data_IF_682989757970
#
_entry.id   IF_682989757970
#
_cell.length_a   1.000
_cell.length_b   1.000
_cell.length_c   1.000
_cell.angle_alpha   90.00
_cell.angle_beta   90.00
_cell.angle_gamma   90.00
#
_symmetry.space_group_name_H-M   'P 1'
#
loop_
_entity.id
_entity.type
_entity.pdbx_description
1 polymer ?
#
# COMPACT_ATOMS: atom_id res chain seq x y z
N UNK A 1 20.61 -9.16 -25.36
CA UNK A 1 20.62 -9.44 -23.88
C UNK A 1 20.39 -8.29 -22.95
N UNK A 2 21.25 -7.10 -23.26
CA UNK A 2 20.55 -5.91 -21.91
C UNK A 2 19.49 -5.40 -21.86
N UNK A 3 19.02 -5.10 -22.78
CA UNK A 3 18.31 -4.26 -23.30
C UNK A 3 17.04 -4.74 -22.63
N UNK A 4 16.69 -6.24 -22.41
CA UNK A 4 15.06 -6.93 -22.62
C UNK A 4 15.77 -7.12 -20.87
N UNK A 5 16.46 -7.36 -19.93
CA UNK A 5 16.88 -7.29 -18.36
C UNK A 5 16.56 -6.09 -17.91
N UNK A 6 16.92 -4.68 -18.54
CA UNK A 6 16.88 -3.35 -18.44
C UNK A 6 15.30 -3.10 -18.61
N UNK A 7 14.67 -3.26 -19.67
CA UNK A 7 13.22 -3.54 -19.66
C UNK A 7 12.23 -4.46 -18.71
N UNK A 8 12.63 -5.79 -18.26
CA UNK A 8 12.26 -6.20 -16.81
C UNK A 8 12.64 -5.63 -15.70
N UNK A 9 13.63 -5.13 -15.56
CA UNK A 9 14.15 -4.33 -14.27
C UNK A 9 13.06 -3.40 -14.15
N UNK A 10 13.13 -2.34 -15.25
CA UNK A 10 11.92 -1.21 -14.72
C UNK A 10 10.58 -1.00 -14.25
N UNK A 11 9.96 -2.47 -15.28
CA UNK A 11 8.77 -2.87 -15.42
C UNK A 11 8.72 -3.74 -13.93
N UNK A 12 9.58 -4.27 -13.20
CA UNK A 12 9.21 -5.56 -11.87
C UNK A 12 9.74 -4.12 -10.52
N UNK A 13 10.72 -2.80 -10.88
CA UNK A 13 11.18 -1.91 -10.20
C UNK A 13 9.65 -1.14 -10.13
N UNK A 14 8.82 -0.77 -11.49
CA UNK A 14 7.66 -0.44 -11.06
C UNK A 14 6.52 -0.82 -9.92
N UNK A 15 6.41 -2.06 -9.88
CA UNK A 15 5.42 -2.60 -8.78
C UNK A 15 5.96 -3.10 -7.50
N UNK A 16 7.38 -2.99 -7.33
CA UNK A 16 8.02 -3.13 -5.97
C UNK A 16 7.54 -1.82 -5.40
N UNK A 17 8.19 -0.66 -6.14
CA UNK A 17 7.64 0.80 -5.46
C UNK A 17 6.80 1.35 -5.03
N UNK A 18 6.29 0.67 -6.08
CA UNK A 18 4.17 1.17 -5.97
C UNK A 18 3.83 0.53 -4.50
N UNK A 19 4.17 -1.03 -4.25
CA UNK A 19 3.83 -1.83 -3.22
C UNK A 19 4.64 -1.22 -1.87
N UNK A 20 5.88 -1.01 -2.13
CA UNK A 20 6.52 -0.17 -0.91
C UNK A 20 5.69 1.09 -0.48
N UNK A 21 5.94 1.87 -1.02
CA UNK A 21 4.77 2.97 -0.63
C UNK A 21 3.54 2.85 -0.35
N UNK A 22 2.37 1.60 -0.38
CA UNK A 22 1.41 1.45 -0.20
C UNK A 22 1.14 2.22 1.66
N UNK A 23 2.36 1.71 2.58
CA UNK A 23 1.93 1.80 4.42
C UNK A 23 2.23 3.06 4.65
N UNK A 24 2.85 4.61 3.44
CA UNK A 24 2.94 5.62 3.97
C UNK A 24 2.33 6.56 2.72
N UNK A 25 1.47 5.66 1.56
CA UNK A 25 0.59 6.67 0.82
C UNK A 25 -0.57 7.50 1.21
N UNK A 26 -0.77 8.46 1.14
CA UNK A 26 -1.09 9.49 1.74
C UNK A 26 -1.22 10.35 3.50
N UNK A 27 -0.44 9.78 3.99
CA UNK A 27 0.25 10.10 5.34
C UNK A 27 0.99 11.14 5.08
N UNK A 28 2.01 10.61 4.71
CA UNK A 28 3.22 12.12 4.39
C UNK A 28 2.54 13.37 3.66
N UNK A 29 1.38 13.61 3.09
CA UNK A 29 0.41 14.24 2.44
C UNK A 29 0.10 15.27 3.20
N UNK A 30 -0.32 15.02 4.82
CA UNK A 30 -0.86 15.50 5.51
C UNK A 30 -0.12 16.76 6.56
N UNK A 31 0.12 17.71 6.44
CA UNK A 31 0.72 18.92 7.22
C UNK A 31 0.99 18.23 8.85
N UNK A 32 -0.27 17.92 9.41
CA UNK A 32 0.29 17.12 10.75
C UNK A 32 1.24 15.82 10.67
N UNK A 33 1.23 15.39 9.57
CA UNK A 33 2.45 14.18 9.53
C UNK A 33 3.76 13.71 9.02
N UNK A 34 4.55 13.87 10.10
CA UNK A 34 5.97 14.24 9.83
C UNK A 34 7.04 12.66 9.80
N UNK A 35 8.17 13.20 9.53
CA UNK A 35 9.38 11.83 9.56
C UNK A 35 9.68 11.13 11.06
N UNK A 36 9.18 12.16 12.05
CA UNK A 36 9.57 11.62 13.52
C UNK A 36 8.09 10.03 14.09
N UNK A 37 6.52 11.17 13.48
CA UNK A 37 5.46 9.78 13.70
C UNK A 37 5.97 8.68 12.70
N UNK A 38 6.12 8.62 11.40
CA UNK A 38 6.55 8.30 10.01
C UNK A 38 7.34 7.19 10.86
N UNK A 39 8.81 7.59 11.87
CA UNK A 39 9.40 6.41 12.18
C UNK A 39 8.72 5.80 13.64
N UNK A 40 8.13 6.25 14.14
CA UNK A 40 7.28 5.96 15.52
C UNK A 40 6.42 4.88 15.02
N UNK A 41 5.77 5.18 13.96
CA UNK A 41 4.77 4.32 13.57
C UNK A 41 5.19 2.68 12.45
N UNK A 42 6.50 3.05 12.06
CA UNK A 42 6.86 2.19 11.10
C UNK A 42 8.58 1.82 11.15
N UNK A 43 9.20 3.20 11.78
CA UNK A 43 10.42 2.53 12.19
C UNK A 43 11.10 2.54 10.57
N UNK A 44 12.05 1.85 10.08
CA UNK A 44 12.47 2.02 8.84
C UNK A 44 11.86 1.00 7.84
N UNK A 45 11.25 1.07 6.89
CA UNK A 45 10.73 0.36 6.27
C UNK A 45 12.21 -0.45 5.01
N UNK A 46 12.08 -1.76 5.36
CA UNK A 46 13.12 -2.21 4.39
C UNK A 46 12.49 -3.31 3.17
N UNK A 47 11.16 -3.45 3.69
CA UNK A 47 10.77 -4.60 2.82
C UNK A 47 9.04 -4.47 3.14
N UNK A 48 8.64 -5.57 2.59
CA UNK A 48 6.91 -5.32 2.11
C UNK A 48 5.93 -5.16 3.70
N UNK A 49 5.66 -3.70 4.14
CA UNK A 49 4.90 -3.71 5.46
C UNK A 49 3.39 -3.56 4.70
N UNK A 50 2.52 -4.08 6.32
CA UNK A 50 1.06 -4.43 5.65
C UNK A 50 1.11 -2.46 6.82
N UNK A 51 0.40 -1.54 5.79
CA UNK A 51 -0.42 -0.88 6.51
C UNK A 51 -0.99 -0.02 7.73
N UNK A 52 -0.86 0.73 8.78
CA UNK A 52 -1.57 0.29 9.99
C UNK A 52 -3.07 0.87 9.71
N UNK A 53 -3.79 0.20 9.93
CA UNK A 53 -5.59 0.18 9.91
C UNK A 53 -6.41 1.66 9.85
N UNK A 54 -5.62 2.50 11.21
CA UNK A 54 -5.73 3.89 11.17
C UNK A 54 -4.08 4.62 11.71
N UNK A 55 -4.53 5.83 11.54
CA UNK A 55 -3.49 6.59 11.78
C UNK A 55 -4.29 8.35 11.70
N UNK A 56 -3.35 9.03 12.52
CA UNK A 56 -4.24 10.29 12.83
C UNK A 56 -4.23 11.67 11.80
N UNK A 57 -5.26 12.18 11.29
CA UNK A 57 -4.76 13.32 10.45
C UNK A 57 -5.22 12.58 9.07
N UNK A 58 -5.87 11.09 8.58
CA UNK A 58 -6.64 10.37 7.84
C UNK A 58 -7.68 11.38 6.98
N UNK A 59 -7.09 11.96 5.80
CA UNK A 59 -8.13 12.08 4.73
C UNK A 59 -9.69 11.77 4.17
N UNK A 60 -9.74 10.20 4.69
CA UNK A 60 -10.64 9.72 4.35
C UNK A 60 -12.17 10.03 4.97
N UNK A 61 -11.59 11.05 6.02
CA UNK A 61 -12.66 11.43 7.12
C UNK A 61 -13.23 13.12 6.35
N UNK A 62 -12.51 13.74 5.85
CA UNK A 62 -12.39 14.92 4.79
C UNK A 62 -13.48 14.67 3.24
N UNK A 63 -13.43 13.30 2.47
CA UNK A 63 -13.54 13.60 1.48
C UNK A 63 -15.14 12.71 1.42
N UNK A 64 -16.08 13.26 0.26
CA UNK A 64 -17.39 13.64 -0.32
C UNK A 64 -17.58 12.01 -0.07
N UNK A 65 -18.48 11.27 0.76
CA UNK A 65 -19.46 9.83 0.05
C UNK A 65 -20.16 9.84 -1.32
N UNK A 66 -20.99 11.04 -1.65
CA UNK A 66 -21.55 11.21 -2.88
C UNK A 66 -21.06 11.80 -4.11
N UNK A 67 -19.54 12.44 -4.12
CA UNK A 67 -19.07 12.98 -5.02
C UNK A 67 -17.43 13.40 -5.18
N UNK A 68 -17.33 13.82 -6.16
CA UNK A 68 -15.40 14.33 -6.03
C UNK A 68 -14.53 15.04 -5.06
N UNK A 69 -13.93 14.84 -4.30
CA UNK A 69 -13.14 16.20 -3.29
C UNK A 69 -13.93 15.59 -2.09
N UNK A 70 -13.50 16.80 -1.09
CA UNK A 70 -13.89 17.12 0.16
C UNK A 70 -15.42 17.37 0.17
N UNK A 71 -16.07 16.56 1.16
CA UNK A 71 -17.79 17.26 1.71
C UNK A 71 -18.36 16.37 2.45
N UNK A 72 -19.71 16.66 2.38
CA UNK A 72 -20.26 15.10 3.57
C UNK A 72 -20.20 14.11 3.60
N UNK A 73 -20.64 13.16 4.49
CA UNK A 73 -20.29 11.57 4.18
C UNK A 73 -22.08 11.30 4.45
N UNK A 74 -22.72 12.13 3.79
CA UNK A 74 -24.03 11.36 3.71
C UNK A 74 -24.54 10.76 2.47
N UNK A 75 -23.71 10.94 1.28
CA UNK A 75 -23.89 10.23 0.06
C UNK A 75 -23.76 8.80 -0.05
N UNK A 76 -24.04 8.52 -1.16
CA UNK A 76 -23.40 7.17 -1.03
C UNK A 76 -22.56 6.45 -2.18
N UNK A 77 -22.64 6.79 -3.27
CA UNK A 77 -21.23 6.69 -4.00
C UNK A 77 -19.69 5.93 -4.07
N UNK A 78 -19.74 6.42 -2.79
CA UNK A 78 -18.39 5.65 -2.37
C UNK A 78 -18.39 4.47 -1.85
N UNK A 79 -19.83 4.11 -1.27
CA UNK A 79 -20.40 2.69 -0.84
C UNK A 79 -20.97 1.97 -1.52
N UNK A 80 -21.82 2.18 -2.52
CA UNK A 80 -22.65 1.27 -2.98
C UNK A 80 -21.84 1.37 -4.68
N UNK A 81 -21.12 2.39 -5.19
CA UNK A 81 -20.62 2.25 -6.55
C UNK A 81 -19.27 2.39 -6.48
N UNK A 82 -18.51 3.05 -5.88
CA UNK A 82 -16.92 2.71 -5.87
C UNK A 82 -16.04 1.94 -4.96
N UNK A 83 -16.64 1.49 -4.01
CA UNK A 83 -16.13 0.78 -2.95
C UNK A 83 -16.73 -0.60 -1.95
N UNK A 84 -17.84 -0.69 -2.86
CA UNK A 84 -18.68 -1.93 -2.26
C UNK A 84 -18.54 -2.10 -0.81
N UNK A 85 -19.72 -1.27 -0.05
CA UNK A 85 -19.81 -1.73 0.70
C UNK A 85 -18.94 -1.07 2.16
N UNK A 86 -17.87 0.32 1.29
CA UNK A 86 -16.70 0.40 2.07
C UNK A 86 -16.81 1.82 3.16
N UNK A 87 -18.39 2.40 2.72
CA UNK A 87 -18.87 3.70 3.41
C UNK A 87 -18.22 3.98 4.77
N UNK A 88 -18.73 2.73 5.60
CA UNK A 88 -18.48 2.38 6.66
C UNK A 88 -17.02 2.93 7.44
N UNK A 89 -15.76 3.23 6.62
CA UNK A 89 -14.67 3.91 6.97
C UNK A 89 -14.53 5.34 6.17
N UNK A 90 -15.40 5.76 5.86
CA UNK A 90 -15.38 7.11 4.93
C UNK A 90 -16.15 8.05 6.41
N UNK A 91 -16.52 8.02 7.08
CA UNK A 91 -16.93 8.62 9.05
C UNK A 91 -16.31 9.87 9.31
N UNK A 92 -16.88 10.69 9.84
CA UNK A 92 -16.80 12.10 10.28
C UNK A 92 -15.95 11.70 11.10
N UNK A 93 -14.46 12.38 11.77
CA UNK A 93 -13.71 12.23 13.03
C UNK A 93 -13.08 10.69 12.76
N UNK A 94 -13.26 10.19 11.69
CA UNK A 94 -12.46 8.72 11.91
C UNK A 94 -11.07 9.11 11.06
N UNK A 95 -10.58 7.60 11.37
CA UNK A 95 -8.96 8.06 11.32
C UNK A 95 -8.08 6.22 10.49
N UNK A 96 -9.11 6.17 9.71
CA UNK A 96 -9.11 4.92 8.68
C UNK A 96 -7.69 5.43 7.77
N UNK A 97 -6.89 4.06 7.45
CA UNK A 97 -6.31 4.29 6.77
C UNK A 97 -6.70 4.28 5.26
N UNK A 98 -5.99 4.97 4.55
CA UNK A 98 -6.65 4.91 2.79
C UNK A 98 -6.60 3.33 2.18
N UNK A 99 -5.48 2.39 2.25
CA UNK A 99 -4.98 1.05 2.03
C UNK A 99 -5.60 0.54 3.56
N UNK A 100 -6.74 0.60 3.91
CA UNK A 100 -7.44 -0.33 5.52
C UNK A 100 -8.44 -1.53 4.44
N UNK A 101 -7.45 -2.96 4.83
CA UNK A 101 -7.31 -4.09 4.51
C UNK A 101 -6.12 -4.68 3.42
N UNK A 102 -5.75 -3.76 3.33
CA UNK A 102 -4.33 -4.82 2.30
C UNK A 102 -3.21 -5.08 3.01
N UNK A 103 -2.82 -6.28 2.53
CA UNK A 103 -1.53 -6.67 2.97
C UNK A 103 -0.36 -6.29 2.76
N UNK A 104 0.38 -7.05 3.37
CA UNK A 104 1.94 -5.95 2.96
C UNK A 104 1.93 -6.98 1.39
N UNK A 105 2.42 -5.98 0.73
CA UNK A 105 2.90 -6.49 -0.97
C UNK A 105 1.65 -6.20 -1.96
N UNK A 106 0.25 -5.80 -1.12
CA UNK A 106 -0.29 -5.29 -1.69
C UNK A 106 -1.76 -6.34 -2.28
N UNK A 107 -1.84 -7.15 -1.57
CA UNK A 107 -2.75 -7.93 -1.76
C UNK A 107 -4.26 -7.76 -0.82
N UNK A 108 -4.89 -8.15 -0.94
CA UNK A 108 -6.64 -7.80 -0.73
C UNK A 108 -7.32 -8.80 -0.62
N UNK A 109 -7.06 -9.95 0.88
CA UNK A 109 -7.35 -11.28 1.11
C UNK A 109 -7.28 -12.12 -0.36
N UNK A 110 -7.20 -13.58 0.12
CA UNK A 110 -6.57 -14.76 -0.50
C UNK A 110 -7.06 -15.14 -2.01
N UNK A 111 -7.79 -13.65 -2.90
CA UNK A 111 -7.88 -14.46 -4.31
C UNK A 111 -7.75 -13.06 -5.32
N UNK A 112 -6.60 -12.27 -4.98
CA UNK A 112 -6.15 -11.41 -6.01
C UNK A 112 -5.01 -12.58 -6.87
N UNK A 113 -4.99 -13.75 -7.83
CA UNK A 113 -4.33 -14.43 -7.68
C UNK A 113 -3.16 -13.98 -9.19
N UNK A 114 -3.56 -12.96 -9.96
CA UNK A 114 -2.97 -12.45 -11.37
C UNK A 114 -1.77 -11.40 -10.57
N UNK A 115 -1.64 -10.90 -9.76
CA UNK A 115 -1.78 -9.25 -9.37
C UNK A 115 -0.04 -9.55 -8.29
N UNK A 116 -1.14 -10.77 -7.03
CA UNK A 116 -0.36 -11.79 -6.08
C UNK A 116 0.89 -12.23 -6.77
N UNK A 117 0.80 -13.13 -8.25
CA UNK A 117 1.57 -13.85 -8.59
C UNK A 117 2.47 -13.55 -9.38
N UNK A 118 2.27 -11.94 -9.92
CA UNK A 118 3.03 -10.92 -10.85
C UNK A 118 3.83 -10.67 -9.80
N UNK A 119 3.59 -10.33 -8.73
CA UNK A 119 4.05 -9.41 -7.62
C UNK A 119 5.09 -10.03 -7.21
N UNK A 120 4.74 -11.81 -6.52
CA UNK A 120 5.36 -12.42 -6.15
C UNK A 120 6.68 -12.89 -6.99
N UNK A 121 6.50 -13.04 -7.75
CA UNK A 121 7.61 -13.67 -9.16
C UNK A 121 8.64 -12.65 -9.07
N UNK A 122 8.02 -11.35 -9.33
CA UNK A 122 8.89 -10.01 -9.10
C UNK A 122 9.32 -10.00 -8.01
N UNK A 123 8.78 -10.69 -7.09
CA UNK A 123 10.23 -10.12 -5.34
C UNK A 123 10.99 -11.37 -5.76
N UNK A 124 10.61 -12.58 -5.88
CA UNK A 124 11.38 -13.86 -5.86
C UNK A 124 12.41 -13.74 -7.10
N UNK A 125 12.12 -13.16 -8.13
CA UNK A 125 12.78 -12.84 -9.19
C UNK A 125 14.39 -12.50 -8.70
N UNK A 126 13.35 -11.00 -8.25
CA UNK A 126 14.65 -9.59 -7.89
C UNK A 126 15.33 -10.37 -6.69
N UNK A 127 15.17 -11.02 -5.79
CA UNK A 127 15.57 -11.63 -4.22
C UNK A 127 16.84 -12.60 -5.15
N UNK A 128 16.39 -13.33 -5.73
CA UNK A 128 17.38 -14.10 -6.19
C UNK A 128 18.44 -14.10 -7.48
N UNK A 129 17.87 -12.72 -7.96
CA UNK A 129 19.57 -12.32 -8.92
C UNK A 129 19.94 -11.31 -8.11
N UNK A 130 20.11 -10.65 -7.09
CA UNK A 130 20.64 -10.06 -6.09
C UNK A 130 21.42 -10.69 -5.57
N UNK A 131 20.70 -11.98 -4.81
CA UNK A 131 21.31 -13.21 -3.76
C UNK A 131 22.30 -13.70 -4.25
N UNK A 132 23.32 -13.15 -4.71
CA UNK A 132 24.67 -13.85 -5.17
C UNK A 132 24.35 -15.43 -4.89
N UNK A 133 24.95 -16.64 -5.56
CA UNK A 133 25.14 -18.22 -5.22
C UNK A 133 26.11 -17.87 -3.65
N UNK A 134 25.53 -17.98 -2.17
CA UNK A 134 26.59 -17.66 -1.54
C UNK A 134 25.86 -16.91 -0.07
N UNK A 135 24.43 -17.12 0.27
CA UNK A 135 24.36 -16.59 1.44
C UNK A 135 22.73 -17.96 1.87
N UNK A 136 23.22 -19.11 2.20
CA UNK A 136 22.62 -19.77 3.43
C UNK A 136 22.20 -18.77 4.29
N UNK A 137 20.82 -19.12 4.67
CA UNK A 137 20.06 -19.21 5.97
C UNK A 137 20.68 -20.06 6.46
N UNK A 138 21.08 -19.55 8.06
CA UNK A 138 21.03 -20.05 9.06
C UNK A 138 19.36 -20.44 9.41
N UNK A 139 18.98 -21.69 9.49
CA UNK A 139 18.01 -22.03 10.51
C UNK A 139 18.49 -21.89 12.62
N UNK A 140 17.39 -21.06 12.91
CA UNK A 140 17.04 -21.35 14.06
C UNK A 140 15.29 -20.53 14.16
#
# INVERSE_FOLDING_TARGET
>A
MEMLARIEGALLGLYVGDAVAMPVHWMVAIPSYNLQQLEADYGQITGYTKPKDTFMGSIMNLSSTGGGGRGSDKGDVVGSVILHGKKQFWVRGGNFHYHLGLQAGGGKHAGGAIGEAARAHAVDTFVRRNDGPGRSVPGS
#
